data_IF_968877108412
#
_entry.id   IF_968877108412
#
_cell.length_a   1.000
_cell.length_b   1.000
_cell.length_c   1.000
_cell.angle_alpha   90.00
_cell.angle_beta   90.00
_cell.angle_gamma   90.00
#
_symmetry.space_group_name_H-M   'P 1'
#
loop_
_entity.id
_entity.type
_entity.pdbx_description
1 polymer ?
#
# COMPACT_ATOMS: atom_id res chain seq x y z
N UNK A 1 -8.18 19.77 -1.54
CA UNK A 1 -7.87 21.63 -1.75
C UNK A 1 -9.32 21.55 -2.65
N UNK A 2 -10.50 20.49 -3.13
CA UNK A 2 -11.59 20.64 -3.31
C UNK A 2 -11.59 21.02 -5.00
N UNK A 3 -12.60 20.76 -5.43
CA UNK A 3 -12.91 21.08 -7.08
C UNK A 3 -13.80 22.05 -7.56
N UNK A 4 -13.84 22.86 -8.54
CA UNK A 4 -14.66 23.48 -9.16
C UNK A 4 -15.81 23.07 -9.79
N UNK A 5 -16.88 23.33 -10.36
CA UNK A 5 -17.89 22.96 -11.44
C UNK A 5 -17.17 22.63 -12.63
N UNK A 6 -16.14 23.01 -12.98
CA UNK A 6 -15.58 22.91 -14.73
C UNK A 6 -14.05 21.53 -14.08
N UNK A 7 -13.77 21.57 -13.13
CA UNK A 7 -13.09 20.53 -12.40
C UNK A 7 -13.78 18.97 -12.26
N UNK A 8 -14.99 19.53 -11.95
CA UNK A 8 -15.72 18.02 -11.98
C UNK A 8 -16.09 17.24 -13.08
N UNK A 9 -16.30 18.17 -14.22
CA UNK A 9 -16.98 17.55 -15.60
C UNK A 9 -15.62 17.68 -16.05
N UNK A 10 -13.70 17.86 -16.02
CA UNK A 10 -12.83 17.10 -16.17
C UNK A 10 -12.66 16.07 -15.60
N UNK A 11 -12.94 16.25 -14.23
CA UNK A 11 -11.92 14.86 -13.93
C UNK A 11 -12.72 13.71 -13.16
N UNK A 12 -14.14 14.39 -13.06
CA UNK A 12 -14.98 12.94 -12.49
C UNK A 12 -16.70 12.33 -13.58
N UNK A 13 -16.50 13.60 -14.59
CA UNK A 13 -17.46 12.99 -15.75
C UNK A 13 -17.03 12.41 -17.21
N UNK A 14 -15.68 12.78 -17.32
CA UNK A 14 -15.14 12.11 -18.30
C UNK A 14 -14.26 11.03 -17.97
N UNK A 15 -14.83 9.72 -18.40
CA UNK A 15 -14.45 8.28 -17.61
C UNK A 15 -13.01 7.69 -18.38
N UNK A 16 -11.99 7.80 -17.78
CA UNK A 16 -10.87 7.28 -18.18
C UNK A 16 -9.79 8.57 -18.44
N UNK A 17 -10.43 10.01 -17.44
CA UNK A 17 -9.71 10.83 -17.94
C UNK A 17 -8.90 11.22 -16.90
N UNK A 18 -7.25 11.30 -16.58
CA UNK A 18 -6.66 11.12 -15.06
C UNK A 18 -5.84 12.52 -15.83
N UNK A 19 -5.80 14.18 -14.85
CA UNK A 19 -5.02 14.59 -14.66
C UNK A 19 -3.62 14.52 -14.21
N UNK A 20 -3.53 12.99 -13.62
CA UNK A 20 -1.83 12.38 -13.79
C UNK A 20 -0.85 12.94 -14.69
N UNK A 21 -0.98 12.87 -16.09
CA UNK A 21 0.36 13.57 -17.08
C UNK A 21 0.13 14.77 -17.06
N UNK A 22 -0.80 15.66 -16.79
CA UNK A 22 -0.75 17.22 -16.63
C UNK A 22 -0.04 17.45 -15.12
N UNK A 23 -0.03 16.74 -14.17
CA UNK A 23 0.78 17.07 -13.01
C UNK A 23 2.19 16.30 -13.15
N UNK A 24 2.22 15.25 -13.72
CA UNK A 24 4.14 14.72 -14.04
C UNK A 24 4.36 15.79 -15.05
N UNK A 25 3.83 16.25 -16.18
CA UNK A 25 4.46 16.81 -16.58
C UNK A 25 5.23 18.85 -16.16
N UNK A 26 3.82 19.27 -14.94
CA UNK A 26 4.18 20.31 -14.49
C UNK A 26 5.25 20.12 -13.08
N UNK A 27 5.27 18.55 -12.77
CA UNK A 27 5.95 18.15 -11.08
C UNK A 27 6.56 16.98 -11.67
N UNK A 28 7.76 16.86 -12.68
CA UNK A 28 8.47 15.91 -12.82
C UNK A 28 9.31 15.31 -11.65
N UNK A 29 9.74 16.13 -10.75
CA UNK A 29 10.71 15.56 -10.16
C UNK A 29 9.33 14.80 -8.41
N UNK A 30 8.15 14.71 -8.45
CA UNK A 30 7.30 14.57 -7.77
C UNK A 30 6.10 13.28 -8.53
N UNK A 31 7.11 12.55 -9.70
CA UNK A 31 6.47 11.77 -10.24
C UNK A 31 5.75 10.60 -9.82
N UNK A 32 6.45 10.41 -8.37
CA UNK A 32 6.49 8.88 -7.63
C UNK A 32 4.52 9.52 -6.52
N UNK A 33 4.93 10.71 -6.52
CA UNK A 33 3.32 11.14 -5.65
C UNK A 33 2.50 10.82 -6.26
N UNK A 34 2.34 10.37 -7.21
CA UNK A 34 1.29 10.23 -7.69
C UNK A 34 0.44 8.36 -7.55
N UNK A 35 -0.87 8.35 -7.12
CA UNK A 35 -1.25 7.32 -6.61
C UNK A 35 -2.08 6.55 -8.08
N UNK A 36 -2.97 7.59 -8.47
CA UNK A 36 -3.85 6.94 -9.46
C UNK A 36 -3.36 7.81 -11.15
N UNK A 37 -3.53 6.59 -12.02
CA UNK A 37 -3.21 6.78 -13.21
C UNK A 37 -3.82 6.57 -14.39
N UNK A 38 -4.97 5.79 -13.99
CA UNK A 38 -6.43 5.58 -14.95
C UNK A 38 -7.17 6.03 -14.80
N UNK A 39 -7.93 6.40 -13.83
CA UNK A 39 -8.89 8.17 -14.00
C UNK A 39 -10.66 7.29 -13.76
N UNK A 40 -10.39 5.49 -13.25
CA UNK A 40 -11.06 4.83 -13.41
C UNK A 40 -11.34 4.78 -11.86
N UNK A 41 -10.84 4.89 -11.18
CA UNK A 41 -10.73 4.68 -9.09
C UNK A 41 -12.31 4.98 -8.57
N UNK A 42 -12.30 6.34 -8.63
CA UNK A 42 -13.67 6.81 -8.17
C UNK A 42 -15.16 6.01 -8.83
N UNK A 43 -15.03 5.63 -9.71
CA UNK A 43 -15.91 4.91 -10.35
C UNK A 43 -16.62 3.52 -9.77
N UNK A 44 -15.78 3.02 -9.06
CA UNK A 44 -15.86 1.97 -8.41
C UNK A 44 -16.60 1.91 -7.19
N UNK A 45 -16.94 3.60 -6.53
CA UNK A 45 -17.82 3.61 -5.16
C UNK A 45 -19.56 2.96 -5.52
N UNK A 46 -19.55 3.15 -7.36
CA UNK A 46 -20.77 2.51 -7.93
C UNK A 46 -21.09 0.89 -7.97
N UNK A 47 -19.83 -0.11 -7.60
CA UNK A 47 -19.80 -1.23 -7.45
C UNK A 47 -21.03 -1.60 -5.82
N UNK A 48 -21.02 -0.45 -5.03
CA UNK A 48 -21.41 -0.76 -3.41
C UNK A 48 -22.50 0.33 -3.03
N UNK A 49 -22.36 1.66 -3.95
CA UNK A 49 -23.14 2.56 -3.71
C UNK A 49 -24.18 2.71 -4.75
N UNK A 50 -25.89 3.17 -4.55
CA UNK A 50 -27.19 3.25 -5.28
C UNK A 50 -26.87 4.63 -5.66
N UNK A 51 -26.14 5.46 -5.25
CA UNK A 51 -26.17 7.10 -5.18
C UNK A 51 -24.74 7.37 -4.95
N UNK A 52 -24.27 8.40 -5.46
CA UNK A 52 -23.08 9.13 -5.20
C UNK A 52 -22.98 10.40 -5.43
N UNK A 53 -22.53 11.06 -4.24
CA UNK A 53 -22.90 12.75 -3.79
C UNK A 53 -21.29 13.48 -3.53
N UNK A 54 -21.11 13.93 -4.44
CA UNK A 54 -19.61 15.22 -4.30
C UNK A 54 -20.17 16.40 -3.81
N UNK A 55 -20.10 16.82 -2.34
CA UNK A 55 -19.61 18.25 -2.67
C UNK A 55 -18.59 18.97 -2.16
N UNK A 56 -17.95 19.92 -2.98
CA UNK A 56 -16.50 20.15 -2.95
C UNK A 56 -16.93 21.66 -2.80
N UNK A 57 -15.74 22.45 -2.74
CA UNK A 57 -15.34 23.74 -2.79
C UNK A 57 -13.65 24.35 -3.12
N UNK A 58 -13.12 24.49 -4.05
CA UNK A 58 -12.02 24.68 -4.20
C UNK A 58 -10.98 25.29 -3.98
N UNK A 59 -10.10 25.60 -3.87
CA UNK A 59 -9.47 26.10 -2.88
C UNK A 59 -8.68 27.48 -3.68
N UNK A 60 -9.23 27.85 -4.58
CA UNK A 60 -8.71 29.14 -5.44
C UNK A 60 -10.33 29.75 -4.63
N UNK A 61 -9.85 31.50 -4.81
CA UNK A 61 -10.26 32.39 -4.26
C UNK A 61 -11.76 32.79 -5.17
N UNK A 62 -12.75 33.16 -4.20
CA UNK A 62 -13.59 33.28 -4.94
C UNK A 62 -15.03 31.78 -5.52
N UNK A 63 -14.30 30.64 -5.34
CA UNK A 63 -15.20 29.63 -6.04
C UNK A 63 -15.94 29.51 -5.09
N UNK A 64 -16.89 29.19 -5.97
CA UNK A 64 -18.49 28.44 -5.12
C UNK A 64 -18.00 27.23 -4.88
N UNK A 65 -18.78 26.84 -3.91
CA UNK A 65 -19.28 25.07 -4.14
C UNK A 65 -19.94 24.95 -4.67
N UNK A 66 -20.09 23.84 -4.92
CA UNK A 66 -20.84 22.75 -5.87
C UNK A 66 -21.12 21.11 -5.17
N UNK A 67 -22.15 20.75 -5.38
CA UNK A 67 -22.45 19.19 -5.11
C UNK A 67 -22.89 18.43 -6.30
N UNK A 68 -22.21 17.81 -6.81
CA UNK A 68 -22.57 16.42 -8.14
C UNK A 68 -23.61 15.56 -7.28
N UNK A 69 -24.09 14.93 -8.18
CA UNK A 69 -25.30 13.82 -8.01
C UNK A 69 -24.87 12.88 -9.12
N UNK A 70 -25.36 11.81 -8.99
CA UNK A 70 -25.00 10.86 -9.99
C UNK A 70 -25.62 9.54 -9.07
N UNK A 71 -26.68 8.42 -9.59
CA UNK A 71 -27.18 7.38 -9.22
C UNK A 71 -26.78 5.59 -10.54
N UNK A 72 -25.51 6.34 -10.74
CA UNK A 72 -24.51 4.96 -11.85
C UNK A 72 -25.13 5.04 -12.99
N UNK A 73 -26.52 6.04 -13.49
CA UNK A 73 -26.36 5.94 -14.54
C UNK A 73 -25.45 7.17 -15.96
N UNK A 74 -25.75 7.75 -16.99
CA UNK A 74 -25.21 8.24 -17.56
C UNK A 74 -25.19 9.78 -17.36
N UNK A 75 -26.60 9.81 -16.63
CA UNK A 75 -27.20 11.00 -16.14
C UNK A 75 -26.30 11.49 -14.39
N UNK A 76 -26.41 13.05 -14.95
CA UNK A 76 -25.92 13.23 -13.24
C UNK A 76 -26.17 14.85 -13.56
N UNK A 77 -26.40 15.37 -12.18
CA UNK A 77 -27.05 16.85 -11.77
C UNK A 77 -25.36 17.46 -11.02
N UNK A 78 -25.54 18.90 -11.14
CA UNK A 78 -24.69 19.81 -10.73
C UNK A 78 -25.33 20.85 -10.14
N UNK A 79 -25.00 21.08 -9.01
CA UNK A 79 -25.87 22.39 -8.01
C UNK A 79 -25.03 22.84 -7.42
N UNK A 80 -25.34 24.78 -6.96
CA UNK A 80 -24.16 25.56 -6.41
C UNK A 80 -25.04 24.73 -5.01
N UNK A 81 -24.03 25.09 -4.46
CA UNK A 81 -24.30 24.92 -2.32
C UNK A 81 -23.35 26.16 -1.44
N UNK A 82 -23.80 26.07 -0.28
CA UNK A 82 -22.96 26.13 0.44
C UNK A 82 -22.42 25.65 1.19
N UNK A 83 -20.64 25.93 1.22
CA UNK A 83 -19.38 25.23 2.02
C UNK A 83 -18.65 26.17 2.39
N UNK A 84 -18.43 26.22 3.80
CA UNK A 84 -17.61 26.67 4.75
C UNK A 84 -16.14 26.68 3.91
N UNK A 85 -15.71 25.68 4.34
CA UNK A 85 -14.30 24.84 4.35
C UNK A 85 -14.26 24.62 2.53
N UNK A 86 -12.69 24.78 2.08
CA UNK A 86 -12.16 24.14 0.90
C UNK A 86 -12.22 23.05 1.28
N UNK A 87 -12.17 21.57 0.19
CA UNK A 87 -12.05 20.44 0.50
C UNK A 87 -13.48 19.95 -0.39
N UNK A 88 -13.21 18.46 -0.45
CA UNK A 88 -14.41 17.38 -0.58
C UNK A 88 -14.92 16.42 0.14
N UNK A 89 -16.09 16.54 0.34
CA UNK A 89 -16.95 15.51 0.82
C UNK A 89 -17.44 14.57 0.23
N UNK A 90 -17.23 13.45 -0.16
CA UNK A 90 -18.16 12.44 -1.13
C UNK A 90 -18.38 11.47 -0.32
N UNK A 91 -20.16 11.23 -0.90
CA UNK A 91 -21.04 10.51 0.38
C UNK A 91 -21.22 9.18 -1.01
N UNK A 92 -21.28 7.92 -0.38
CA UNK A 92 -21.82 6.68 -1.03
C UNK A 92 -23.07 6.50 -0.26
N UNK A 93 -24.41 6.31 -0.82
CA UNK A 93 -25.88 5.94 -0.15
C UNK A 93 -25.59 4.58 -0.62
N UNK A 94 -25.24 3.60 0.48
CA UNK A 94 -24.81 2.32 0.42
C UNK A 94 -26.47 1.62 -0.36
N UNK A 95 -25.85 0.72 -0.81
CA UNK A 95 -26.93 -0.62 -1.69
C UNK A 95 -27.56 -1.48 -0.45
N UNK A 96 -29.00 -2.01 -0.48
CA UNK A 96 -29.03 -3.02 0.21
C UNK A 96 -28.34 -4.07 0.62
N UNK A 97 -27.91 -4.33 -0.53
CA UNK A 97 -26.78 -6.02 -0.84
C UNK A 97 -25.40 -5.71 -0.20
N UNK A 98 -25.05 -4.45 -0.10
CA UNK A 98 -23.52 -3.79 0.79
C UNK A 98 -23.40 -3.78 1.65
N UNK A 99 -24.80 -4.06 2.69
CA UNK A 99 -24.99 -2.98 3.82
C UNK A 99 -23.47 -3.01 4.63
N UNK A 100 -22.93 -4.41 4.92
CA UNK A 100 -21.36 -4.59 5.69
C UNK A 100 -20.67 -3.41 5.49
N UNK A 101 -20.58 -2.31 4.05
CA UNK A 101 -19.77 -1.32 4.82
C UNK A 101 -20.31 -0.12 4.97
N UNK A 102 -21.38 -0.47 5.77
CA UNK A 102 -21.88 0.54 6.67
C UNK A 102 -21.29 0.32 8.31
N UNK A 103 -20.40 -1.10 8.37
CA UNK A 103 -19.78 -1.11 9.60
C UNK A 103 -18.71 -1.01 9.88
N UNK A 104 -18.93 0.34 11.15
CA UNK A 104 -17.15 0.78 11.43
C UNK A 104 -16.24 -0.68 11.61
N UNK A 105 -16.10 -1.86 11.91
CA UNK A 105 -15.26 -2.54 11.64
C UNK A 105 -14.84 -3.27 10.44
N UNK A 106 -16.14 -3.22 9.39
CA UNK A 106 -15.38 -3.72 7.95
C UNK A 106 -14.57 -3.21 7.41
N UNK A 107 -15.20 -1.38 7.39
CA UNK A 107 -14.09 -0.18 7.28
C UNK A 107 -12.80 -0.29 7.37
N UNK A 108 -12.68 -0.28 8.73
CA UNK A 108 -11.48 -0.75 9.80
C UNK A 108 -10.29 -1.81 9.26
N UNK A 109 -10.89 -2.82 8.96
CA UNK A 109 -9.93 -3.59 8.30
C UNK A 109 -9.98 -4.09 6.88
N UNK A 110 -10.72 -3.01 6.12
CA UNK A 110 -10.34 -2.29 4.59
C UNK A 110 -9.12 -1.27 4.74
N UNK A 111 -9.27 -0.26 5.72
CA UNK A 111 -8.51 0.21 5.66
C UNK A 111 -6.88 -0.12 5.54
N UNK A 112 -7.56 -0.91 7.07
CA UNK A 112 -5.68 -1.36 7.52
C UNK A 112 -5.26 -2.23 6.49
N UNK A 113 -5.94 -3.25 5.56
CA UNK A 113 -5.14 -4.14 4.56
C UNK A 113 -4.73 -3.35 3.45
N UNK A 114 -5.80 -2.42 3.23
CA UNK A 114 -5.22 -1.67 1.52
C UNK A 114 -4.57 -0.47 1.87
N UNK A 115 -4.57 0.37 2.74
CA UNK A 115 -4.30 2.07 2.85
C UNK A 115 -2.99 2.06 4.34
N UNK A 116 -2.61 0.91 4.72
CA UNK A 116 -1.71 0.82 6.18
C UNK A 116 -0.74 2.16 5.67
N UNK A 117 -0.16 1.87 5.04
CA UNK A 117 1.24 2.36 4.27
C UNK A 117 1.02 3.76 3.05
N UNK A 118 -0.33 3.97 2.88
CA UNK A 118 -0.34 5.07 1.85
C UNK A 118 0.37 6.54 2.33
N UNK A 119 0.98 7.42 1.82
CA UNK A 119 1.97 8.09 1.90
C UNK A 119 0.72 9.43 2.18
N UNK A 120 -0.65 9.59 2.63
CA UNK A 120 -1.13 10.57 2.86
C UNK A 120 -1.99 9.86 4.02
N UNK A 121 -1.99 10.56 4.96
CA UNK A 121 -2.71 10.34 6.23
C UNK A 121 -3.99 10.56 6.50
N UNK A 122 -4.59 9.40 6.70
CA UNK A 122 -5.83 8.73 6.69
C UNK A 122 -6.76 8.86 7.90
N UNK A 123 -7.02 9.87 8.27
CA UNK A 123 -8.28 9.80 9.66
C UNK A 123 -9.73 9.08 9.50
N UNK A 124 -9.68 7.83 10.84
CA UNK A 124 -10.83 6.90 10.96
C UNK A 124 -11.39 7.63 11.91
N UNK A 125 -12.03 8.30 12.32
CA UNK A 125 -12.80 8.64 13.85
C UNK A 125 -12.13 9.18 14.78
N UNK A 126 -12.13 9.02 15.69
CA UNK A 126 -11.34 9.80 17.06
C UNK A 126 -10.53 8.93 17.65
N UNK A 127 -9.30 9.70 18.25
CA UNK A 127 -8.36 8.47 19.28
C UNK A 127 -9.32 8.54 20.28
N UNK A 128 -9.29 6.86 21.03
CA UNK A 128 -9.85 6.54 22.23
C UNK A 128 -9.08 6.65 23.10
N UNK A 129 -9.06 6.88 24.26
CA UNK A 129 -8.59 6.97 25.56
C UNK A 129 -8.85 6.27 27.18
N UNK A 130 -8.14 5.33 27.88
CA UNK A 130 -9.00 4.66 28.82
C UNK A 130 -8.83 5.77 30.06
N UNK A 131 -10.31 6.14 30.73
CA UNK A 131 -10.32 7.42 31.49
C UNK A 131 -11.44 6.55 32.41
N UNK A 132 -10.96 6.68 33.68
CA UNK A 132 -11.98 6.00 34.53
C UNK A 132 -12.67 4.26 33.95
N UNK A 133 -11.99 3.59 33.79
CA UNK A 133 -12.54 2.07 33.08
C UNK A 133 -13.39 1.89 31.83
N UNK A 134 -13.12 3.26 31.16
CA UNK A 134 -14.12 3.26 30.18
C UNK A 134 -13.23 4.12 28.98
N UNK A 135 -13.89 3.46 27.51
CA UNK A 135 -13.16 4.40 26.65
C UNK A 135 -13.80 5.65 26.37
N UNK A 136 -12.85 6.84 26.23
CA UNK A 136 -13.72 8.00 26.32
C UNK A 136 -13.07 8.16 24.93
N UNK A 137 -13.50 9.25 23.83
CA UNK A 137 -13.42 9.69 21.96
C UNK A 137 -12.61 10.96 22.94
N UNK A 138 -10.88 11.09 21.95
CA UNK A 138 -11.14 12.72 22.34
C UNK A 138 -11.22 13.28 21.46
N UNK A 139 -10.52 14.92 20.80
CA UNK A 139 -10.77 15.64 19.86
C UNK A 139 -9.64 15.48 18.94
N UNK A 140 -9.04 14.37 19.01
CA UNK A 140 -7.96 14.15 18.21
C UNK A 140 -8.03 13.23 17.10
N UNK A 141 -7.73 12.78 15.74
CA UNK A 141 -7.91 12.13 14.94
C UNK A 141 -7.11 11.60 14.82
N UNK A 142 -8.04 10.50 15.48
CA UNK A 142 -7.15 8.95 14.91
C UNK A 142 -6.48 8.36 13.15
N UNK A 143 -5.09 8.91 12.80
CA UNK A 143 -4.65 8.42 11.92
C UNK A 143 -4.56 6.75 12.14
N UNK A 144 -4.61 6.53 11.11
CA UNK A 144 -4.65 4.68 11.02
C UNK A 144 -3.54 3.83 10.01
N UNK A 145 -2.81 5.06 9.27
CA UNK A 145 -1.78 4.70 8.57
C UNK A 145 -0.34 5.19 8.72
N UNK A 146 0.50 4.86 8.51
CA UNK A 146 1.98 5.12 8.34
C UNK A 146 2.56 5.82 7.34
N UNK A 147 2.90 6.74 6.92
CA UNK A 147 2.66 8.11 6.02
C UNK A 147 4.63 7.44 5.63
N UNK A 148 5.25 7.16 6.38
CA UNK A 148 6.93 7.32 6.18
C UNK A 148 7.10 5.86 6.65
N UNK A 149 6.50 4.47 6.49
CA UNK A 149 7.42 3.37 6.54
C UNK A 149 8.82 2.79 7.01
N UNK A 150 9.27 1.83 7.16
CA UNK A 150 10.37 1.27 7.99
C UNK A 150 11.71 1.43 6.36
N UNK A 151 10.80 0.67 4.87
CA UNK A 151 11.36 -0.06 4.21
C UNK A 151 11.98 1.13 3.75
N UNK A 152 11.21 2.54 3.42
CA UNK A 152 11.51 3.62 3.05
C UNK A 152 12.85 4.63 3.63
N UNK A 153 12.36 4.20 4.61
CA UNK A 153 13.76 4.88 5.32
C UNK A 153 15.57 4.45 4.87
N UNK A 154 16.63 4.95 5.30
CA UNK A 154 18.00 4.79 4.98
C UNK A 154 18.38 3.28 5.77
N UNK A 155 18.89 2.51 5.28
CA UNK A 155 19.14 1.39 6.44
C UNK A 155 20.06 2.00 7.41
N UNK A 156 21.39 3.00 6.98
CA UNK A 156 21.95 3.73 8.26
C UNK A 156 21.48 4.32 9.40
N UNK A 157 20.60 4.57 9.43
CA UNK A 157 19.83 5.31 9.87
C UNK A 157 18.73 4.00 10.92
N UNK A 158 18.65 3.12 10.75
CA UNK A 158 17.99 2.19 11.43
C UNK A 158 18.66 0.92 12.42
N UNK A 159 18.10 0.63 13.18
CA UNK A 159 18.61 -0.61 13.85
C UNK A 159 18.28 -1.73 14.50
N UNK A 160 18.62 -2.70 14.42
CA UNK A 160 17.97 -3.96 14.37
C UNK A 160 16.96 -4.06 15.40
N UNK A 161 16.48 -3.34 15.97
CA UNK A 161 15.51 -3.34 16.98
C UNK A 161 14.25 -2.78 15.85
N UNK A 162 14.39 -1.66 15.33
CA UNK A 162 13.79 -1.27 14.26
C UNK A 162 13.14 -2.24 13.35
N UNK A 163 13.97 -2.88 12.83
CA UNK A 163 13.76 -3.98 11.58
C UNK A 163 12.54 -5.55 12.46
N UNK A 164 12.77 -5.07 13.87
CA UNK A 164 12.04 -6.38 14.37
C UNK A 164 10.86 -6.29 14.81
N UNK A 165 10.71 -4.83 15.83
CA UNK A 165 9.53 -4.35 15.82
C UNK A 165 8.61 -4.30 14.27
N UNK A 166 8.86 -3.82 13.18
CA UNK A 166 8.27 -3.51 12.04
C UNK A 166 7.92 -5.26 11.65
N UNK A 167 8.80 -6.15 11.99
CA UNK A 167 8.03 -7.45 11.47
C UNK A 167 7.37 -8.22 12.27
N UNK A 168 7.52 -7.91 13.81
CA UNK A 168 6.06 -8.05 14.87
C UNK A 168 4.78 -7.23 14.36
N UNK A 169 5.32 -5.98 13.87
CA UNK A 169 3.83 -5.78 13.14
C UNK A 169 3.09 -6.26 12.27
N UNK A 170 3.97 -6.57 11.06
CA UNK A 170 3.13 -7.23 9.93
C UNK A 170 2.77 -8.78 10.56
N UNK A 171 3.40 -9.67 11.35
CA UNK A 171 3.47 -10.55 11.45
C UNK A 171 3.53 -11.20 12.81
N UNK A 172 2.19 -10.29 13.67
CA UNK A 172 1.98 -10.61 14.88
C UNK A 172 1.83 -12.34 16.15
N UNK A 173 2.00 -13.33 15.11
CA UNK A 173 2.20 -14.21 15.58
C UNK A 173 2.70 -15.47 14.73
N UNK A 174 4.24 -14.30 14.57
CA UNK A 174 5.46 -15.38 14.06
C UNK A 174 6.68 -15.17 14.89
N UNK A 175 7.07 -16.34 14.73
CA UNK A 175 8.37 -16.02 16.18
C UNK A 175 9.30 -15.24 15.28
N UNK A 176 10.39 -14.12 15.98
CA UNK A 176 11.44 -13.69 15.56
C UNK A 176 11.87 -14.16 14.26
N UNK A 177 12.47 -13.10 13.18
CA UNK A 177 13.46 -13.46 12.02
C UNK A 177 14.35 -14.01 12.37
N UNK A 178 14.70 -14.62 11.53
CA UNK A 178 16.39 -15.11 11.84
C UNK A 178 17.35 -13.81 11.40
N UNK A 179 17.04 -13.35 10.39
CA UNK A 179 18.13 -12.43 9.82
C UNK A 179 16.72 -11.28 8.76
N UNK A 180 17.01 -10.38 8.21
CA UNK A 180 16.79 -9.45 6.97
C UNK A 180 17.72 -8.67 6.26
N UNK A 181 17.21 -8.50 4.75
CA UNK A 181 17.23 -7.85 3.58
C UNK A 181 16.96 -6.87 3.74
N UNK A 182 17.67 -5.08 4.24
CA UNK A 182 17.14 -4.00 3.49
C UNK A 182 17.59 -3.92 1.65
N UNK A 183 16.39 -4.21 0.69
CA UNK A 183 16.16 -3.34 -0.29
C UNK A 183 16.24 -2.01 -0.61
N UNK A 184 17.19 -1.48 -1.01
CA UNK A 184 17.70 -0.11 -1.06
C UNK A 184 18.17 0.32 -2.28
N UNK A 185 17.45 0.26 -3.83
CA UNK A 185 17.69 0.54 -5.46
C UNK A 185 17.20 1.53 -5.83
N UNK A 186 18.42 2.62 -6.60
CA UNK A 186 17.51 3.39 -7.27
C UNK A 186 17.86 3.55 -8.73
N UNK A 187 18.76 2.36 -9.14
CA UNK A 187 19.60 2.12 -10.52
C UNK A 187 20.10 0.65 -10.88
N UNK A 188 19.10 -0.08 -11.54
CA UNK A 188 18.96 0.31 -12.70
C UNK A 188 17.08 0.45 -12.99
N UNK A 189 16.30 -0.24 -11.83
CA UNK A 189 15.46 0.38 -11.03
C UNK A 189 15.22 0.69 -9.78
N UNK A 190 13.81 1.12 -9.45
CA UNK A 190 13.65 1.60 -8.52
C UNK A 190 13.22 0.92 -7.57
N UNK A 191 13.34 0.04 -6.55
CA UNK A 191 13.26 -1.13 -5.75
C UNK A 191 13.86 -0.63 -4.07
N UNK A 192 12.58 -0.95 -3.22
CA UNK A 192 12.72 -0.82 -1.82
C UNK A 192 12.16 -1.85 -1.23
N UNK A 193 12.47 -2.05 -0.16
CA UNK A 193 11.72 -2.96 0.77
C UNK A 193 12.67 -4.12 1.90
N UNK A 194 11.67 -4.29 2.73
CA UNK A 194 13.31 -5.24 3.58
C UNK A 194 12.27 -6.75 3.54
N UNK A 195 13.07 -7.99 3.51
CA UNK A 195 12.72 -9.02 3.00
C UNK A 195 13.39 -9.90 4.69
N UNK A 196 12.35 -10.82 5.29
CA UNK A 196 12.89 -11.59 6.48
C UNK A 196 12.90 -12.58 6.15
N UNK A 197 13.99 -13.49 6.86
CA UNK A 197 13.97 -15.68 6.87
C UNK A 197 13.25 -15.60 8.18
N UNK A 198 11.96 -15.82 7.98
CA UNK A 198 11.21 -16.20 9.14
C UNK A 198 11.69 -17.60 9.99
N UNK A 199 11.34 -18.41 10.82
CA UNK A 199 11.93 -19.81 11.30
C UNK A 199 10.75 -20.64 10.93
N UNK A 200 10.69 -21.29 10.01
CA UNK A 200 9.96 -22.09 9.04
C UNK A 200 9.61 -23.23 9.84
N UNK A 201 8.46 -23.46 10.68
CA UNK A 201 7.76 -24.45 11.21
C UNK A 201 7.06 -25.58 10.00
N UNK A 202 7.00 -26.79 10.58
CA UNK A 202 6.57 -28.33 9.73
C UNK A 202 5.32 -28.08 8.85
N UNK A 203 4.63 -26.85 8.48
CA UNK A 203 4.05 -26.74 7.47
C UNK A 203 4.42 -25.45 6.95
N UNK A 204 4.64 -25.68 5.62
CA UNK A 204 4.99 -24.96 4.48
C UNK A 204 4.36 -24.39 3.92
N UNK A 205 3.15 -24.71 3.59
CA UNK A 205 2.25 -24.47 2.77
C UNK A 205 1.43 -23.20 3.54
N UNK A 206 1.39 -23.10 4.58
CA UNK A 206 0.83 -21.97 5.31
C UNK A 206 1.79 -20.67 5.43
N UNK A 207 2.84 -20.66 4.93
CA UNK A 207 3.93 -19.68 4.99
C UNK A 207 4.41 -19.16 3.88
N UNK A 208 3.46 -19.87 2.86
CA UNK A 208 4.47 -19.00 1.40
C UNK A 208 3.57 -18.10 1.85
N UNK A 209 3.04 -16.83 0.71
CA UNK A 209 2.49 -15.55 -0.01
C UNK A 209 2.49 -14.71 1.24
N UNK A 210 3.87 -14.82 1.67
CA UNK A 210 3.58 -13.49 2.99
C UNK A 210 4.51 -12.18 2.46
N UNK A 211 4.81 -12.17 1.58
CA UNK A 211 5.84 -11.01 1.29
C UNK A 211 4.56 -10.10 0.26
N UNK A 212 4.23 -8.93 1.05
CA UNK A 212 3.86 -7.81 0.50
C UNK A 212 4.01 -6.57 -0.34
N UNK A 213 3.46 -6.79 -1.75
CA UNK A 213 3.98 -5.74 -3.26
C UNK A 213 3.16 -4.79 -2.86
N UNK A 214 4.00 -3.56 -2.91
CA UNK A 214 3.47 -2.25 -2.78
C UNK A 214 4.22 -1.78 -4.78
N UNK A 215 3.41 -0.53 -4.68
CA UNK A 215 3.25 0.10 -5.98
C UNK A 215 3.23 1.87 -5.50
N UNK A 216 4.63 2.39 -4.87
CA UNK A 216 4.76 3.76 -4.22
C UNK A 216 3.92 3.98 -2.94
N UNK A 217 4.16 2.75 -2.14
CA UNK A 217 3.18 2.15 -1.00
C UNK A 217 2.07 2.14 -1.04
N UNK A 218 1.33 2.17 -2.19
CA UNK A 218 0.48 2.01 -2.53
C UNK A 218 0.04 0.26 -2.87
N UNK A 219 -0.70 -0.55 -1.65
CA UNK A 219 -1.21 -1.95 -1.71
C UNK A 219 -1.20 -2.91 -3.19
N UNK A 220 -0.92 -3.53 -3.74
CA UNK A 220 -0.92 -4.46 -4.76
C UNK A 220 -1.35 -5.56 -4.55
N UNK A 221 -0.60 -6.54 -4.00
CA UNK A 221 -1.32 -7.88 -4.00
C UNK A 221 0.11 -8.81 -2.59
N UNK A 222 -0.30 -9.95 -2.09
CA UNK A 222 0.31 -10.56 -1.54
C UNK A 222 0.71 -11.91 -1.77
N UNK A 223 0.47 -11.93 -3.44
CA UNK A 223 1.27 -13.25 -4.61
C UNK A 223 1.86 -12.43 -5.35
N UNK A 224 3.10 -12.54 -5.30
CA UNK A 224 4.53 -12.20 -5.45
C UNK A 224 4.97 -13.05 -6.59
N UNK A 225 4.39 -14.36 -6.97
CA UNK A 225 4.85 -14.75 -8.08
C UNK A 225 5.32 -14.41 -9.53
N UNK A 226 6.91 -15.04 -9.52
CA UNK A 226 7.29 -14.06 -11.25
C UNK A 226 8.61 -12.98 -10.80
N UNK A 227 8.05 -12.32 -9.51
CA UNK A 227 8.79 -10.96 -8.54
C UNK A 227 9.76 -11.78 -7.91
N UNK A 228 9.68 -13.00 -6.52
CA UNK A 228 10.18 -13.13 -6.35
C UNK A 228 10.15 -15.30 -7.09
N UNK A 229 12.05 -15.54 -7.05
CA UNK A 229 11.73 -17.04 -7.41
C UNK A 229 10.98 -17.99 -6.13
N UNK A 230 10.46 -18.88 -7.28
CA UNK A 230 9.34 -19.78 -5.83
C UNK A 230 10.16 -20.24 -4.71
N UNK A 231 11.54 -20.17 -4.58
CA UNK A 231 12.72 -20.88 -3.48
C UNK A 231 12.62 -19.76 -2.43
N UNK A 232 12.07 -18.64 -2.70
CA UNK A 232 12.09 -17.31 -2.02
C UNK A 232 10.44 -16.74 -1.23
N UNK A 233 9.96 -18.12 -1.88
CA UNK A 233 8.31 -17.33 -1.73
C UNK A 233 8.07 -17.33 0.01
N UNK A 234 8.96 -18.39 0.68
CA UNK A 234 9.02 -18.39 1.92
C UNK A 234 9.11 -17.37 2.93
N UNK A 235 9.85 -16.10 1.96
CA UNK A 235 9.75 -15.34 2.68
C UNK A 235 8.85 -14.15 3.13
N UNK A 236 9.33 -13.54 4.64
CA UNK A 236 8.57 -12.82 4.83
C UNK A 236 8.78 -11.23 4.43
N UNK A 237 7.89 -10.25 4.34
CA UNK A 237 8.05 -8.79 4.37
C UNK A 237 7.22 -7.92 3.50
N UNK A 238 8.12 -6.87 2.98
CA UNK A 238 7.51 -6.12 2.05
C UNK A 238 8.36 -5.62 0.64
N UNK A 239 7.77 -5.76 -0.32
CA UNK A 239 8.52 -5.24 -1.64
C UNK A 239 7.82 -3.98 -2.41
N UNK A 240 8.61 -2.24 -2.42
CA UNK A 240 7.75 -1.66 -3.04
C UNK A 240 8.82 -1.10 -3.95
N UNK A 241 7.89 -1.14 -5.38
CA UNK A 241 8.60 -0.84 -6.64
C UNK A 241 7.58 0.06 -7.86
N UNK A 242 7.46 0.90 -8.03
CA UNK A 242 6.97 1.94 -9.14
C UNK A 242 7.71 1.44 -10.45
N UNK A 243 8.15 0.47 -10.85
CA UNK A 243 8.76 0.15 -11.91
C UNK A 243 8.46 -1.30 -11.94
N UNK A 244 7.56 -1.91 -11.51
CA UNK A 244 6.67 -3.34 -11.67
C UNK A 244 5.41 -2.67 -12.22
N UNK A 245 5.11 -3.16 -13.88
CA UNK A 245 3.89 -1.73 -14.62
C UNK A 245 3.01 -2.90 -13.76
N UNK A 246 1.52 -2.20 -13.43
CA UNK A 246 0.20 -2.82 -13.40
C UNK A 246 -0.63 -2.53 -14.14
N UNK A 247 -1.63 -3.24 -14.62
CA UNK A 247 -2.28 -3.21 -15.62
C UNK A 247 -4.02 -2.29 -15.11
N UNK A 248 -4.83 -1.86 -15.47
CA UNK A 248 -6.12 -1.04 -15.22
C UNK A 248 -6.64 -1.81 -13.22
N UNK A 249 -6.76 -3.15 -13.54
CA UNK A 249 -6.91 -3.91 -12.00
C UNK A 249 -5.47 -3.98 -11.28
N UNK A 250 -4.20 -2.75 -10.88
CA UNK A 250 -3.71 -3.22 -10.40
C UNK A 250 -2.52 -4.28 -10.40
N UNK A 251 -3.05 -5.51 -11.10
CA UNK A 251 -2.49 -6.27 -11.02
C UNK A 251 -0.94 -6.18 -11.77
N UNK A 252 0.24 -6.79 -11.81
CA UNK A 252 1.31 -6.75 -12.28
C UNK A 252 1.50 -7.79 -13.31
N UNK A 253 2.17 -7.55 -14.21
CA UNK A 253 2.90 -8.02 -15.45
C UNK A 253 4.03 -9.03 -15.22
N UNK A 254 4.01 -10.36 -14.92
CA UNK A 254 5.00 -11.35 -14.99
C UNK A 254 5.95 -11.66 -15.78
N UNK A 255 5.52 -11.46 -16.76
CA UNK A 255 5.96 -11.71 -17.95
C UNK A 255 7.32 -9.95 -18.63
N UNK A 256 7.34 -8.93 -17.82
CA UNK A 256 7.80 -7.76 -18.22
C UNK A 256 9.42 -8.33 -18.04
N UNK A 257 9.89 -7.42 -18.62
CA UNK A 257 11.65 -7.20 -18.51
C UNK A 257 12.37 -7.27 -17.18
N UNK A 258 11.84 -5.91 -16.60
CA UNK A 258 11.89 -5.36 -15.37
C UNK A 258 11.06 -6.40 -13.97
N UNK A 259 10.22 -7.32 -14.03
CA UNK A 259 10.34 -7.99 -12.90
C UNK A 259 11.07 -9.13 -12.94
N UNK A 260 11.68 -9.74 -14.47
CA UNK A 260 12.76 -10.63 -14.39
C UNK A 260 14.01 -9.94 -14.02
N UNK A 261 14.33 -8.64 -14.08
CA UNK A 261 15.68 -8.10 -13.38
C UNK A 261 15.61 -7.63 -11.81
N UNK A 262 14.29 -7.43 -11.73
CA UNK A 262 14.06 -7.22 -9.75
C UNK A 262 14.10 -8.85 -9.37
N UNK A 263 13.72 -9.79 -10.15
CA UNK A 263 13.74 -10.70 -9.48
C UNK A 263 15.08 -11.52 -9.34
N UNK A 264 15.78 -11.19 -10.13
CA UNK A 264 17.62 -11.70 -10.53
C UNK A 264 18.13 -10.64 -9.39
N UNK A 265 17.87 -9.57 -9.54
CA UNK A 265 18.45 -8.92 -8.01
C UNK A 265 18.27 -9.45 -6.93
N UNK A 266 16.95 -9.67 -6.36
CA UNK A 266 16.48 -10.28 -5.28
C UNK A 266 17.11 -11.33 -5.15
N UNK A 267 17.12 -12.37 -6.10
CA UNK A 267 18.46 -13.77 -5.71
C UNK A 267 19.23 -13.35 -5.49
N UNK A 268 20.24 -12.66 -6.28
CA UNK A 268 21.68 -11.92 -5.80
C UNK A 268 21.63 -11.45 -4.72
N UNK A 269 20.89 -10.87 -3.90
CA UNK A 269 21.30 -10.06 -2.80
C UNK A 269 21.09 -11.23 -1.63
N UNK A 270 20.15 -12.20 -1.77
CA UNK A 270 20.02 -13.45 -0.60
C UNK A 270 20.93 -14.13 -0.69
N UNK A 271 21.76 -14.68 -2.18
CA UNK A 271 23.01 -15.10 -2.08
C UNK A 271 23.92 -14.23 -1.34
N UNK A 272 24.03 -13.39 -1.20
CA UNK A 272 25.61 -12.82 -1.17
C UNK A 272 25.05 -12.78 0.23
N UNK A 273 23.89 -11.94 1.40
CA UNK A 273 23.52 -12.45 2.20
C UNK A 273 24.26 -13.60 3.43
N UNK A 274 23.41 -14.69 2.61
CA UNK A 274 23.86 -15.85 3.90
C UNK A 274 25.09 -16.47 3.44
N UNK A 275 25.96 -16.01 2.26
CA UNK A 275 27.43 -16.09 2.10
C UNK A 275 28.11 -15.10 3.16
N UNK A 276 27.42 -13.86 2.92
CA UNK A 276 28.30 -13.16 4.61
C UNK A 276 28.11 -13.68 5.62
N UNK A 277 26.95 -13.82 6.08
CA UNK A 277 26.50 -14.65 7.18
C UNK A 277 28.16 -15.88 7.56
N UNK A 278 27.62 -16.66 6.19
CA UNK A 278 28.79 -18.03 6.39
C UNK A 278 29.95 -17.81 6.54
N UNK A 279 30.87 -16.26 5.62
CA UNK A 279 32.05 -16.40 5.78
C UNK A 279 32.33 -15.26 7.26
N UNK A 280 30.95 -14.22 7.23
CA UNK A 280 32.06 -13.26 8.90
C UNK A 280 31.26 -14.13 10.40
N UNK A 281 30.33 -14.81 10.63
CA UNK A 281 29.58 -15.57 12.11
C UNK A 281 29.55 -16.96 11.43
N UNK A 282 30.39 -17.28 11.15
CA UNK A 282 30.37 -18.99 10.75
C UNK A 282 29.49 -20.06 11.73
N UNK A 283 29.73 -18.95 12.97
CA UNK A 283 29.09 -20.00 14.33
C UNK A 283 28.00 -19.88 14.22
N UNK A 284 27.13 -18.50 14.33
CA UNK A 284 25.71 -17.54 13.89
C UNK A 284 25.00 -18.82 13.09
N UNK A 285 25.84 -18.83 11.51
CA UNK A 285 25.32 -19.65 10.50
C UNK A 285 24.71 -21.56 10.70
N UNK A 286 25.71 -21.76 11.47
CA UNK A 286 25.76 -23.42 11.87
C UNK A 286 24.56 -23.26 13.06
N UNK A 287 24.43 -22.64 13.79
CA UNK A 287 23.38 -22.54 14.83
C UNK A 287 21.95 -22.27 14.26
N UNK A 288 21.63 -21.26 13.34
CA UNK A 288 20.60 -21.49 12.45
C UNK A 288 20.19 -22.14 11.08
N UNK A 289 21.27 -23.38 11.13
CA UNK A 289 21.15 -24.29 9.74
C UNK A 289 20.19 -24.97 9.62
N UNK A 290 19.40 -25.32 10.91
CA UNK A 290 18.10 -26.12 10.48
C UNK A 290 16.83 -25.29 10.11
N UNK A 291 16.51 -23.97 10.84
CA UNK A 291 16.10 -23.31 9.74
C UNK A 291 16.20 -22.88 8.62
N UNK A 292 17.96 -22.69 8.10
CA UNK A 292 17.96 -22.21 6.79
C UNK A 292 18.04 -22.98 5.89
N UNK A 293 18.38 -24.32 6.03
CA UNK A 293 18.64 -24.96 5.14
C UNK A 293 17.28 -25.49 3.96
N UNK A 294 16.37 -24.87 4.79
CA UNK A 294 15.04 -25.26 3.92
C UNK A 294 14.96 -24.86 2.39
N UNK A 295 15.24 -23.14 3.03
CA UNK A 295 16.17 -22.24 1.80
C UNK A 295 16.78 -22.60 0.67
N UNK A 296 17.93 -23.37 1.36
CA UNK A 296 19.16 -23.89 0.54
C UNK A 296 18.40 -24.77 -0.42
N UNK A 297 18.08 -25.63 0.17
CA UNK A 297 17.80 -26.98 -0.48
C UNK A 297 16.85 -26.95 -1.69
N UNK A 298 15.79 -25.93 -1.19
CA UNK A 298 14.64 -25.64 -2.40
C UNK A 298 14.84 -24.72 -3.28
N UNK A 299 16.25 -23.91 -3.49
CA UNK A 299 16.84 -22.82 -4.15
C UNK A 299 17.88 -23.81 -5.17
N UNK A 300 18.51 -24.96 -4.76
CA UNK A 300 19.06 -26.26 -5.51
C UNK A 300 18.57 -26.75 -6.64
N UNK A 301 16.85 -26.80 -6.23
CA UNK A 301 15.77 -27.61 -7.33
C UNK A 301 15.90 -27.15 -8.37
#
# INVERSE_FOLDING_TARGET
IGLTAEEIDKYINQIAFSGANDFLEKYKDDANAIIGHFGLGFYSAFMVAKKVEIITKSHQEGAQAVKWTCDGSPEFTIENVEKESRGSDIILYIDDDCKEFLEETRISSLLTKYCRFLPIPIAFGKKKEWKDGKQVETNEDNVINETYPLWTRKPVELKDEDYKKFYRELYPMADEPLFWIHLNVDYPFNLTGILYFPKVKSNIELQKNKIQLYCNQVYVTDSVEGIVPDFLTLLHGVIDSPDIPLNVSRSYLQSDSNVKKISTYISKKVSDRLQAIFKNDRKEFEEKWDDLKIFINYGML
#
